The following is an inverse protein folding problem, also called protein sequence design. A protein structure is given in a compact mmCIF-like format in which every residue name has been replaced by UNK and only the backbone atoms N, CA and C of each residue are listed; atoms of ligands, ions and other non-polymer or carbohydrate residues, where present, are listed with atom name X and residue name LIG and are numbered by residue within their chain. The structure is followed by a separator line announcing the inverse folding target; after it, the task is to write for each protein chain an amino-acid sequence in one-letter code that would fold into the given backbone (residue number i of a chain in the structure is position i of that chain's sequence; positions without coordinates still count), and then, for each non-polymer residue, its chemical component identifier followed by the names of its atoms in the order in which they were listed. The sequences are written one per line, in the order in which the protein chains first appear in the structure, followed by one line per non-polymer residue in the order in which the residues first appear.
data_IF_307023581457
#
_entry.id   IF_307023581457
#
_cell.length_a   1.000
_cell.length_b   1.000
_cell.length_c   1.000
_cell.angle_alpha   90.00
_cell.angle_beta   90.00
_cell.angle_gamma   90.00
#
_symmetry.space_group_name_H-M   'P 1'
#
loop_
_entity.id
_entity.type
_entity.pdbx_description
1 polymer ?
#
# COMPACT_ATOMS: atom_id res chain seq x y z
N UNK A 1 -4.59 -32.40 -12.93
CA UNK A 1 -4.51 -30.84 -12.68
C UNK A 1 -3.38 -30.99 -11.76
N UNK A 2 -2.50 -30.01 -12.62
CA UNK A 2 -1.21 -29.49 -11.39
C UNK A 2 -1.87 -28.50 -10.28
N UNK A 3 -1.04 -28.45 -9.09
CA UNK A 3 -1.80 -27.54 -7.88
C UNK A 3 -0.39 -26.75 -7.94
N UNK A 4 -0.44 -25.89 -8.04
CA UNK A 4 0.72 -24.91 -7.78
C UNK A 4 0.71 -24.04 -6.31
N UNK A 5 1.63 -23.49 -5.75
CA UNK A 5 1.51 -22.69 -4.92
C UNK A 5 1.81 -20.92 -5.04
N UNK A 6 0.65 -20.59 -4.39
CA UNK A 6 0.67 -19.05 -4.87
C UNK A 6 0.69 -18.07 -3.32
N UNK A 7 1.28 -16.98 -3.94
CA UNK A 7 1.20 -15.38 -2.25
C UNK A 7 0.49 -15.01 -3.42
N UNK A 8 -0.14 -13.93 -3.00
CA UNK A 8 -1.41 -13.00 -3.33
C UNK A 8 -1.15 -11.91 -1.76
N UNK A 9 -0.36 -10.75 -2.39
CA UNK A 9 -0.42 -9.33 -1.29
C UNK A 9 -1.43 -8.34 -1.89
N UNK A 10 -2.11 -8.28 -1.31
CA UNK A 10 -3.40 -6.95 -1.86
C UNK A 10 -3.69 -5.88 -0.83
N UNK A 11 -3.79 -4.84 -1.00
CA UNK A 11 -3.64 -3.33 -0.83
C UNK A 11 -5.25 -3.16 -0.68
N UNK A 12 -5.99 -2.52 0.42
CA UNK A 12 -7.22 -2.23 0.75
C UNK A 12 -7.52 -0.82 0.91
N UNK A 13 -8.24 0.32 0.32
CA UNK A 13 -8.53 1.24 0.75
C UNK A 13 -8.65 1.47 2.51
N UNK A 14 -7.83 2.83 3.10
CA UNK A 14 -7.95 2.58 4.19
C UNK A 14 -9.28 3.63 4.82
N UNK A 15 -10.26 4.13 3.94
CA UNK A 15 -10.93 4.89 4.44
C UNK A 15 -12.40 3.86 4.48
N UNK A 16 -11.64 2.37 3.96
CA UNK A 16 -13.38 1.70 4.24
C UNK A 16 -13.75 1.41 5.70
N UNK A 17 -15.18 1.71 5.93
CA UNK A 17 -15.68 1.48 6.97
C UNK A 17 -15.21 -0.27 7.30
N UNK A 18 -15.06 -0.54 8.59
CA UNK A 18 -15.10 -1.92 9.06
C UNK A 18 -16.14 -3.05 8.68
N UNK A 19 -17.44 -3.16 8.73
CA UNK A 19 -18.56 -3.96 8.29
C UNK A 19 -17.94 -4.39 6.67
N UNK A 20 -17.69 -2.99 5.57
CA UNK A 20 -17.44 -2.94 4.16
C UNK A 20 -15.93 -4.16 4.24
N UNK A 21 -15.06 -3.73 4.87
CA UNK A 21 -13.68 -4.50 4.56
C UNK A 21 -13.96 -5.82 5.26
N UNK A 22 -14.70 -6.25 6.36
CA UNK A 22 -14.86 -7.54 6.41
C UNK A 22 -15.90 -8.19 5.05
N UNK A 23 -16.59 -7.50 4.89
CA UNK A 23 -17.59 -7.78 3.46
C UNK A 23 -16.57 -8.68 2.39
N UNK A 24 -15.23 -7.30 2.17
CA UNK A 24 -14.66 -7.49 1.06
C UNK A 24 -13.55 -8.96 1.59
N UNK A 25 -12.95 -8.84 2.35
CA UNK A 25 -12.50 -10.00 3.03
C UNK A 25 -12.85 -11.28 2.81
N UNK A 26 -14.09 -11.83 2.89
CA UNK A 26 -15.22 -12.94 3.44
C UNK A 26 -15.35 -12.71 1.73
N UNK A 27 -15.47 -11.83 0.57
CA UNK A 27 -15.82 -12.26 -0.95
C UNK A 27 -14.51 -12.75 -1.31
N UNK A 28 -13.27 -12.27 -0.87
CA UNK A 28 -12.11 -12.96 -1.78
C UNK A 28 -11.71 -14.15 -0.90
N UNK A 29 -12.04 -14.61 -0.16
CA UNK A 29 -12.28 -15.86 0.57
C UNK A 29 -12.92 -16.72 -0.12
N UNK A 30 -13.79 -16.74 -0.14
CA UNK A 30 -15.33 -17.18 -1.48
C UNK A 30 -14.87 -17.42 -2.82
N UNK A 31 -14.22 -16.54 -3.29
CA UNK A 31 -13.47 -16.52 -4.32
C UNK A 31 -12.57 -17.69 -4.39
N UNK A 32 -11.41 -17.88 -3.33
CA UNK A 32 -10.78 -18.66 -3.04
C UNK A 32 -10.93 -19.83 -3.09
N UNK A 33 -11.96 -19.92 -2.38
CA UNK A 33 -13.43 -21.85 -2.27
C UNK A 33 -13.97 -22.13 -3.60
N UNK A 34 -14.35 -20.94 -4.34
CA UNK A 34 -15.13 -21.05 -5.18
C UNK A 34 -14.37 -21.41 -6.58
N UNK A 35 -13.14 -21.17 -6.35
CA UNK A 35 -12.13 -21.46 -7.60
C UNK A 35 -11.19 -23.12 -7.17
N UNK A 36 -11.49 -23.64 -6.02
CA UNK A 36 -10.85 -25.26 -5.42
C UNK A 36 -9.54 -24.58 -4.96
N UNK A 37 -9.16 -23.48 -4.37
CA UNK A 37 -7.87 -23.03 -3.53
C UNK A 37 -8.16 -23.60 -2.46
N UNK A 38 -7.11 -24.28 -1.58
CA UNK A 38 -6.44 -24.62 -0.36
C UNK A 38 -5.74 -23.28 0.49
N UNK A 39 -6.33 -22.54 1.12
CA UNK A 39 -5.85 -22.04 1.28
C UNK A 39 -4.68 -21.85 3.07
N UNK A 40 -3.46 -21.78 2.93
CA UNK A 40 -2.52 -21.82 3.51
C UNK A 40 -2.43 -20.69 4.60
N UNK A 41 -2.77 -19.63 4.44
CA UNK A 41 -2.19 -18.48 5.27
C UNK A 41 -3.21 -17.48 5.41
N UNK A 42 -3.55 -16.61 5.79
CA UNK A 42 -4.40 -15.52 5.64
C UNK A 42 -4.00 -14.30 7.02
N UNK A 43 -2.33 -13.30 6.50
CA UNK A 43 -2.31 -12.63 7.13
C UNK A 43 -2.83 -11.00 7.07
N UNK A 44 -2.87 -10.29 8.25
CA UNK A 44 -3.30 -8.61 8.13
C UNK A 44 -1.54 -8.49 8.63
N UNK A 45 -1.42 -7.19 7.58
CA UNK A 45 -0.43 -6.51 7.97
C UNK A 45 -0.87 -5.26 8.47
N UNK A 46 -1.62 -5.10 8.58
CA UNK A 46 -2.24 -3.48 9.10
C UNK A 46 -2.05 -2.44 7.86
N UNK A 47 -2.38 -1.51 8.60
CA UNK A 47 -2.10 -0.10 8.08
C UNK A 47 -0.32 0.16 7.64
N UNK A 48 -0.53 0.55 6.05
CA UNK A 48 0.83 0.95 6.19
C UNK A 48 1.17 2.26 4.89
N UNK A 49 2.02 3.49 5.38
CA UNK A 49 1.81 4.19 4.29
C UNK A 49 2.79 3.94 2.78
N UNK A 50 1.67 4.44 1.68
CA UNK A 50 2.65 4.01 0.19
C UNK A 50 3.54 4.86 0.06
N UNK A 51 4.43 3.98 -1.11
CA UNK A 51 5.55 5.57 -1.75
C UNK A 51 5.26 6.39 -2.41
N UNK A 52 3.55 6.48 -2.67
CA UNK A 52 2.99 7.11 -3.83
C UNK A 52 1.44 7.30 -3.58
N UNK A 53 0.87 8.33 -3.90
CA UNK A 53 -0.53 7.73 -3.79
C UNK A 53 -1.13 7.19 -5.14
N UNK A 54 -2.13 6.29 -4.27
CA UNK A 54 -2.92 5.21 -5.28
C UNK A 54 -4.24 5.61 -5.25
N UNK A 55 -5.10 6.22 -6.02
CA UNK A 55 -6.56 6.56 -6.51
C UNK A 55 -7.09 7.58 -5.53
N UNK A 56 -5.61 8.94 -5.19
CA UNK A 56 -5.52 9.36 -3.95
C UNK A 56 -5.28 9.02 -3.07
N UNK A 57 -4.97 7.66 -2.31
CA UNK A 57 -4.61 7.47 -0.77
C UNK A 57 -3.45 7.39 -0.86
N UNK A 58 -2.60 7.91 0.37
CA UNK A 58 -1.23 7.66 0.64
C UNK A 58 -0.87 6.35 1.48
N UNK A 59 -2.49 5.71 1.94
CA UNK A 59 -2.01 5.06 3.19
C UNK A 59 -2.43 3.47 2.20
N UNK A 60 -2.48 2.20 2.75
CA UNK A 60 -3.38 1.34 2.45
C UNK A 60 -3.51 0.48 3.19
N UNK A 61 -4.44 -1.05 3.72
CA UNK A 61 -4.25 -1.74 4.48
C UNK A 61 -4.00 -3.09 3.95
N UNK A 62 -2.36 -3.50 4.25
CA UNK A 62 -2.18 -4.85 3.85
C UNK A 62 -2.59 -5.83 4.08
N UNK A 63 -2.91 -6.74 3.36
CA UNK A 63 -2.94 -8.03 3.38
C UNK A 63 -2.27 -9.43 2.68
N UNK A 64 -1.99 -10.44 3.26
CA UNK A 64 -1.19 -11.61 2.51
C UNK A 64 -1.87 -12.66 3.07
N UNK A 65 -1.90 -13.78 1.84
CA UNK A 65 -2.68 -14.57 1.32
C UNK A 65 -1.81 -15.19 0.85
N UNK A 66 -1.59 -17.04 1.48
CA UNK A 66 -0.73 -18.32 0.66
C UNK A 66 -1.89 -19.23 0.23
N UNK A 67 -1.91 -19.34 -0.68
CA UNK A 67 -2.88 -20.83 -1.22
C UNK A 67 -2.15 -21.76 -2.05
N UNK A 68 -2.79 -22.84 -2.01
CA UNK A 68 -2.34 -23.73 -3.48
C UNK A 68 -3.86 -23.60 -4.27
N UNK A 69 -3.39 -23.58 -5.79
CA UNK A 69 -4.62 -23.54 -6.65
C UNK A 69 -4.47 -24.60 -8.39
N UNK A 70 -5.50 -24.88 -8.66
CA UNK A 70 -5.17 -25.22 -9.92
C UNK A 70 -4.56 -23.50 -10.74
N UNK A 71 -3.69 -24.15 -11.81
CA UNK A 71 -2.83 -23.49 -12.71
C UNK A 71 -4.63 -22.52 -13.45
N UNK A 72 -5.53 -23.59 -14.05
CA UNK A 72 -6.34 -23.01 -15.05
C UNK A 72 -7.09 -21.98 -14.34
N UNK A 73 -7.50 -21.96 -13.03
CA UNK A 73 -8.56 -21.21 -12.41
C UNK A 73 -7.56 -19.85 -11.82
N UNK A 74 -6.41 -19.73 -11.88
CA UNK A 74 -5.86 -18.20 -11.45
C UNK A 74 -6.36 -17.28 -12.19
N UNK A 75 -6.04 -17.15 -13.69
CA UNK A 75 -7.13 -16.02 -14.35
C UNK A 75 -7.72 -15.28 -14.23
N UNK A 76 -9.29 -16.41 -13.70
CA UNK A 76 -10.18 -16.13 -13.53
C UNK A 76 -10.53 -15.57 -12.08
N UNK A 77 -9.43 -16.22 -11.25
CA UNK A 77 -9.46 -15.42 -9.95
C UNK A 77 -8.85 -13.93 -10.07
N UNK A 78 -8.02 -13.90 -10.38
CA UNK A 78 -6.97 -12.47 -10.93
C UNK A 78 -8.07 -11.34 -11.16
N UNK A 79 -8.85 -11.92 -12.53
CA UNK A 79 -9.80 -10.67 -12.95
C UNK A 79 -11.00 -10.59 -12.03
N UNK A 80 -11.44 -11.00 -11.00
CA UNK A 80 -12.54 -11.01 -10.17
C UNK A 80 -12.06 -10.31 -9.25
N UNK A 81 -10.74 -10.48 -8.56
CA UNK A 81 -9.75 -9.29 -7.78
C UNK A 81 -10.12 -8.03 -8.23
N UNK A 82 -9.78 -7.96 -9.47
CA UNK A 82 -9.42 -6.80 -10.12
C UNK A 82 -10.75 -5.91 -10.28
N UNK A 83 -11.67 -6.92 -10.15
CA UNK A 83 -13.51 -6.12 -10.12
C UNK A 83 -13.48 -5.57 -8.60
N UNK A 84 -13.14 -6.42 -7.71
CA UNK A 84 -13.64 -6.08 -6.24
C UNK A 84 -13.43 -4.54 -6.07
N UNK A 85 -14.66 -3.70 -5.98
CA UNK A 85 -14.33 -2.54 -5.44
C UNK A 85 -13.74 -2.20 -4.05
N UNK A 86 -12.83 -1.25 -3.71
CA UNK A 86 -11.99 -1.18 -2.08
C UNK A 86 -10.54 -2.18 -2.23
N UNK A 87 -10.35 -2.81 -3.55
CA UNK A 87 -8.90 -3.23 -4.01
C UNK A 87 -8.20 -1.98 -4.20
N UNK A 88 -7.35 -1.33 -4.16
CA UNK A 88 -6.06 -0.83 -4.53
C UNK A 88 -5.22 -0.76 -5.56
N UNK A 89 -4.42 -2.32 -5.19
CA UNK A 89 -3.56 -2.86 -5.80
C UNK A 89 -3.62 -4.43 -5.58
N UNK A 90 -3.37 -5.28 -5.87
CA UNK A 90 -2.77 -6.72 -6.05
C UNK A 90 -1.90 -7.28 -6.92
N UNK A 91 -1.20 -7.88 -6.55
CA UNK A 91 0.01 -8.80 -6.45
C UNK A 91 0.29 -10.18 -6.56
N UNK A 92 -0.05 -11.24 -7.18
CA UNK A 92 -0.43 -12.09 -7.52
C UNK A 92 0.94 -13.28 -8.27
N UNK A 93 1.88 -13.93 -7.37
CA UNK A 93 3.18 -14.67 -7.38
C UNK A 93 2.94 -15.75 -7.24
N UNK A 94 3.29 -16.68 -8.48
CA UNK A 94 3.95 -18.01 -8.20
C UNK A 94 4.79 -18.21 -7.50
N UNK A 95 4.77 -18.81 -6.58
CA UNK A 95 5.58 -19.84 -5.37
C UNK A 95 6.71 -21.07 -6.11
N UNK A 96 7.60 -20.97 -5.87
CA UNK A 96 8.24 -22.30 -6.59
C UNK A 96 8.96 -23.15 -5.14
N UNK A 97 9.41 -22.27 -4.58
CA UNK A 97 9.75 -22.83 -3.47
C UNK A 97 9.91 -21.72 -1.94
N UNK A 98 9.08 -21.78 -1.13
CA UNK A 98 9.15 -20.55 0.19
C UNK A 98 9.31 -21.27 1.36
N UNK A 99 10.34 -21.29 1.59
CA UNK A 99 10.38 -21.57 3.35
C UNK A 99 9.55 -21.43 4.05
N UNK A 100 8.76 -22.35 5.07
CA UNK A 100 7.85 -22.31 6.15
C UNK A 100 8.16 -20.98 6.50
N UNK A 101 7.41 -19.75 6.57
CA UNK A 101 7.88 -18.27 7.42
C UNK A 101 8.06 -18.66 8.51
N UNK A 102 9.72 -18.34 8.94
CA UNK A 102 9.91 -17.21 10.27
C UNK A 102 9.32 -16.13 10.65
N UNK A 103 9.12 -15.96 12.02
CA UNK A 103 8.71 -14.87 12.20
C UNK A 103 9.66 -13.97 12.29
N UNK A 104 9.86 -13.34 11.35
CA UNK A 104 10.72 -11.87 10.97
C UNK A 104 9.41 -10.96 11.66
N UNK A 105 9.28 -10.44 12.55
CA UNK A 105 9.27 -8.94 12.77
C UNK A 105 10.79 -8.39 12.96
N UNK A 106 10.92 -7.60 12.05
CA UNK A 106 11.81 -6.80 12.22
C UNK A 106 12.11 -5.77 10.70
N UNK A 107 10.44 -4.60 10.34
CA UNK A 107 10.51 -3.69 9.16
C UNK A 107 12.13 -3.13 9.72
N UNK A 108 13.65 -2.75 9.51
CA UNK A 108 14.12 -1.82 9.72
C UNK A 108 13.31 -0.47 9.45
N UNK A 109 13.68 0.01 11.39
CA UNK A 109 13.11 1.41 11.05
C UNK A 109 13.84 1.81 9.51
N UNK A 110 13.36 2.63 9.00
CA UNK A 110 13.59 3.12 8.22
C UNK A 110 13.88 4.83 9.15
N UNK A 111 15.28 4.74 9.71
CA UNK A 111 15.47 5.48 10.21
C UNK A 111 15.78 6.95 9.16
N UNK A 112 14.77 7.65 9.23
CA UNK A 112 14.39 9.06 7.99
C UNK A 112 15.72 9.34 8.69
N UNK A 113 16.68 9.56 8.03
CA UNK A 113 17.90 10.64 7.97
C UNK A 113 17.20 11.71 7.96
N UNK A 114 17.17 12.51 9.03
CA UNK A 114 17.08 14.10 8.69
C UNK A 114 17.97 14.53 8.59
N UNK A 115 18.61 14.66 7.38
CA UNK A 115 19.55 15.48 6.81
C UNK A 115 18.93 16.82 7.39
N UNK A 116 19.42 17.46 8.64
CA UNK A 116 19.12 18.80 8.28
C UNK A 116 19.07 19.75 7.67
N UNK A 117 17.88 20.27 7.28
CA UNK A 117 17.90 21.44 6.82
C UNK A 117 19.06 22.64 7.13
N UNK A 118 20.11 22.95 6.16
CA UNK A 118 20.59 24.16 6.91
C UNK A 118 19.85 25.07 7.13
N UNK A 119 19.98 25.39 7.96
CA UNK A 119 19.28 27.06 8.91
C UNK A 119 19.93 28.10 7.56
N UNK A 120 19.57 28.98 7.77
CA UNK A 120 19.33 30.38 6.86
C UNK A 120 20.27 31.29 7.25
N UNK A 121 21.45 31.18 6.07
CA UNK A 121 22.08 32.57 6.26
C UNK A 121 23.14 32.87 4.71
N UNK A 122 22.35 33.29 3.80
CA UNK A 122 22.96 34.09 2.22
C UNK A 122 22.39 35.00 2.29
N UNK A 123 22.58 36.57 3.18
CA UNK A 123 22.76 37.39 3.04
C UNK A 123 22.85 38.05 1.24
N UNK A 124 21.54 38.39 0.69
CA UNK A 124 21.57 39.00 -0.87
C UNK A 124 22.76 40.38 -0.16
N UNK A 125 23.78 40.31 -1.35
CA UNK A 125 24.10 41.88 -1.27
C UNK A 125 23.79 42.13 -2.30
N UNK A 126 23.29 43.51 -2.68
CA UNK A 126 23.23 44.77 -3.40
C UNK A 126 22.00 44.54 -4.45
N UNK A 127 20.33 45.06 -3.34
CA UNK A 127 19.47 46.01 -4.18
C UNK A 127 20.04 47.14 -3.25
N UNK A 128 20.76 48.33 -4.11
CA UNK A 128 21.19 49.33 -3.74
C UNK A 128 20.05 50.63 -3.80
N UNK A 129 19.59 51.30 -2.55
CA UNK A 129 19.36 52.62 -3.07
C UNK A 129 17.58 53.03 -3.56
N UNK A 130 17.38 53.81 -2.29
CA UNK A 130 16.24 54.59 -2.42
C UNK A 130 14.89 54.51 -2.73
N UNK A 131 13.90 54.22 -1.38
CA UNK A 131 12.79 54.55 -1.46
C UNK A 131 13.05 55.67 -0.27
N UNK A 132 12.91 57.05 -0.23
CA UNK A 132 12.64 58.05 0.82
C UNK A 132 11.00 57.74 1.56
N UNK A 133 11.03 57.68 3.07
CA UNK A 133 10.68 57.37 4.01
C UNK A 133 9.40 58.79 3.60
N UNK A 134 8.22 58.34 4.20
CA UNK A 134 6.67 59.80 4.49
C UNK A 134 5.45 59.28 3.28
N UNK A 135 5.02 58.27 4.07
CA UNK A 135 3.36 58.50 4.08
C UNK A 135 2.85 59.32 5.23
N UNK A 136 3.18 60.43 5.19
CA UNK A 136 2.46 61.56 6.22
C UNK A 136 1.10 61.47 5.50
N UNK A 137 0.17 62.20 6.36
CA UNK A 137 -1.52 62.50 6.21
C UNK A 137 -1.57 63.28 4.65
N UNK A 138 -3.16 63.25 4.43
CA UNK A 138 -4.38 63.81 3.48
C UNK A 138 -3.86 64.08 2.18
N UNK A 139 -4.90 63.58 1.33
CA UNK A 139 -6.05 64.18 1.40
C UNK A 139 -6.94 62.84 0.37
#
# INVERSE_FOLDING_TARGET
MVTRSYELMFIVSPELPEENLEALLNRVQTYLHEAGATVLEFRNWGTRRLAYAIKGFREGRYYLTRFNMSTDAVKDFERRLLLLEGVLRELLILVEDVPASEPEGVMPEFEVAAEEAPEPAAEFPGFAEDMPAEFDEAF
#
